data_IF_484422404830
#
_entry.id   IF_484422404830
#
_cell.length_a   1.000
_cell.length_b   1.000
_cell.length_c   1.000
_cell.angle_alpha   90.00
_cell.angle_beta   90.00
_cell.angle_gamma   90.00
#
_symmetry.space_group_name_H-M   'P 1'
#
loop_
_entity.id
_entity.type
_entity.pdbx_description
1 polymer ?
#
# COMPACT_ATOMS: atom_id res chain seq x y z
N UNK A 1 7.05 18.42 14.32
CA UNK A 1 6.74 17.60 13.00
C UNK A 1 5.66 16.86 13.46
N UNK A 2 4.51 16.69 12.33
CA UNK A 2 3.40 16.29 12.50
C UNK A 2 3.36 14.73 11.86
N UNK A 3 3.62 14.15 13.14
CA UNK A 3 3.44 12.48 13.11
C UNK A 3 1.91 12.41 13.02
N UNK A 4 1.05 12.03 11.94
CA UNK A 4 0.24 11.65 11.57
C UNK A 4 -0.11 10.31 11.52
N UNK A 5 -0.48 9.52 12.24
CA UNK A 5 -0.69 8.33 12.01
C UNK A 5 -1.82 8.13 11.19
N UNK A 6 -1.79 8.30 10.01
CA UNK A 6 -2.51 8.06 8.82
C UNK A 6 -1.63 6.68 8.60
N UNK A 7 -2.14 5.46 8.26
CA UNK A 7 -2.26 4.61 7.43
C UNK A 7 -1.22 5.34 6.12
N UNK A 8 -0.32 5.48 6.06
CA UNK A 8 0.82 6.53 4.83
C UNK A 8 0.93 5.12 3.42
N UNK A 9 -0.10 5.18 2.79
CA UNK A 9 -0.47 4.65 1.53
C UNK A 9 1.48 4.42 0.86
N UNK A 10 2.06 5.97 1.31
CA UNK A 10 3.67 5.89 0.95
C UNK A 10 4.56 5.14 1.28
N UNK A 11 4.47 4.79 2.55
CA UNK A 11 4.79 3.93 3.85
C UNK A 11 4.72 2.54 3.27
N UNK A 12 3.69 2.18 2.95
CA UNK A 12 3.26 0.44 2.28
C UNK A 12 3.98 0.58 0.68
N UNK A 13 3.84 1.57 -0.01
CA UNK A 13 4.27 1.67 -0.96
C UNK A 13 5.82 1.35 -1.10
N UNK A 14 7.00 2.36 -0.10
CA UNK A 14 7.91 2.34 -0.12
C UNK A 14 8.43 1.09 0.41
N UNK A 15 7.86 0.32 1.55
CA UNK A 15 7.59 -1.40 1.32
C UNK A 15 7.60 -2.41 0.47
N UNK A 16 6.87 -2.08 -0.33
CA UNK A 16 6.61 -3.03 -1.65
C UNK A 16 7.69 -2.60 -2.32
N UNK A 17 8.62 -1.28 -2.46
CA UNK A 17 10.06 -1.17 -3.55
C UNK A 17 10.80 -1.79 -2.69
N UNK A 18 10.94 -1.38 -1.23
CA UNK A 18 12.17 -2.65 -1.10
C UNK A 18 12.20 -3.57 -0.97
N UNK A 19 10.89 -4.67 -1.32
CA UNK A 19 10.54 -6.03 -1.42
C UNK A 19 11.23 -6.28 -3.35
N UNK A 20 10.39 -5.47 -3.75
CA UNK A 20 11.09 -5.53 -5.26
C UNK A 20 12.27 -5.47 -5.53
N UNK A 21 13.14 -4.88 -4.82
CA UNK A 21 14.89 -4.76 -4.91
C UNK A 21 15.35 -5.76 -4.41
N UNK A 22 14.82 -6.31 -3.01
CA UNK A 22 15.63 -7.75 -2.66
C UNK A 22 15.39 -8.36 -3.56
N UNK A 23 13.69 -9.13 -4.30
CA UNK A 23 13.80 -10.13 -5.40
C UNK A 23 14.75 -9.65 -6.85
N UNK A 24 15.13 -8.73 -6.85
CA UNK A 24 15.97 -7.86 -7.89
C UNK A 24 17.00 -8.02 -7.86
N UNK A 25 17.62 -8.48 -6.17
CA UNK A 25 18.84 -8.65 -6.23
C UNK A 25 18.93 -10.04 -6.09
N UNK A 26 20.58 -10.67 -6.59
CA UNK A 26 20.19 -12.13 -7.11
C UNK A 26 20.49 -12.80 -6.12
N UNK A 27 20.62 -12.39 -4.26
CA UNK A 27 21.03 -13.23 -3.57
C UNK A 27 19.73 -13.76 -2.71
N UNK A 28 18.38 -13.40 -3.26
CA UNK A 28 17.31 -13.92 -2.82
C UNK A 28 17.00 -15.40 -2.50
N UNK A 29 17.13 -15.81 -1.33
CA UNK A 29 16.41 -17.77 -2.23
C UNK A 29 14.68 -18.02 -2.84
N UNK A 30 14.53 -19.29 -3.18
CA UNK A 30 13.16 -18.83 -3.69
C UNK A 30 12.35 -19.12 -2.12
N UNK A 31 12.70 -19.48 -1.22
CA UNK A 31 12.01 -19.46 0.03
C UNK A 31 11.40 -17.80 0.46
N UNK A 32 12.30 -17.22 0.21
CA UNK A 32 12.28 -15.59 0.65
C UNK A 32 11.68 -14.83 -0.50
N UNK A 33 11.53 -15.35 -1.73
CA UNK A 33 10.72 -14.78 -2.52
C UNK A 33 9.38 -14.98 -2.45
N UNK A 34 8.88 -15.93 -1.93
CA UNK A 34 7.61 -16.63 -1.77
C UNK A 34 7.25 -15.87 -0.24
N UNK A 35 7.78 -15.44 0.69
CA UNK A 35 7.48 -14.86 1.60
C UNK A 35 7.27 -12.88 1.33
N UNK A 36 8.46 -12.47 0.41
CA UNK A 36 8.35 -11.23 0.36
C UNK A 36 7.36 -10.81 -0.66
N UNK A 37 6.69 -11.78 -1.76
CA UNK A 37 5.73 -11.29 -2.54
C UNK A 37 4.14 -11.55 -1.70
N UNK A 38 4.11 -12.56 -1.25
CA UNK A 38 3.37 -12.56 0.36
C UNK A 38 2.58 -10.99 1.18
N UNK A 39 3.72 -10.71 1.46
CA UNK A 39 3.81 -9.50 2.15
C UNK A 39 3.17 -8.09 1.60
N UNK A 40 4.39 -8.54 -0.13
CA UNK A 40 3.75 -7.38 -0.69
C UNK A 40 2.21 -7.22 -1.29
N UNK A 41 1.97 -8.29 -1.33
CA UNK A 41 0.31 -8.57 -1.97
C UNK A 41 -0.11 -8.36 -0.54
N UNK A 42 -0.30 -8.47 0.54
CA UNK A 42 -0.85 -8.22 1.67
C UNK A 42 -1.04 -6.90 2.01
N UNK A 43 0.35 -5.72 1.85
CA UNK A 43 0.14 -4.20 1.30
C UNK A 43 -0.49 -3.91 0.15
N UNK A 44 -0.57 -4.58 -0.92
CA UNK A 44 -1.44 -4.02 -2.14
C UNK A 44 -2.83 -4.06 -1.65
N UNK A 45 -3.08 -5.28 -0.89
CA UNK A 45 -4.52 -5.26 -0.37
C UNK A 45 -4.82 -4.69 0.52
N UNK A 46 -4.60 -4.00 1.28
CA UNK A 46 -4.23 -2.92 2.37
C UNK A 46 -4.45 -1.31 1.76
N UNK A 47 -3.55 -1.10 0.34
CA UNK A 47 -3.53 0.47 -0.22
C UNK A 47 -4.86 0.16 -0.81
N UNK A 48 -5.39 -0.86 -1.70
CA UNK A 48 -6.79 -1.46 -2.48
C UNK A 48 -8.00 -0.79 -1.28
N UNK A 49 -7.68 -1.43 -0.11
CA UNK A 49 -8.92 -0.93 0.80
C UNK A 49 -8.82 0.05 0.89
N UNK A 50 -7.68 1.06 1.21
CA UNK A 50 -7.81 2.37 1.54
C UNK A 50 -7.95 3.19 0.76
N UNK A 51 -8.09 2.82 -0.99
CA UNK A 51 -8.32 3.52 -1.90
C UNK A 51 -9.90 3.32 -2.12
N UNK A 52 -10.53 2.36 -1.84
CA UNK A 52 -11.58 2.20 -2.00
C UNK A 52 -12.94 3.49 -0.88
N UNK A 53 -12.12 3.11 0.49
CA UNK A 53 -12.63 4.27 1.43
C UNK A 53 -12.33 5.49 0.94
N UNK A 54 -11.14 5.97 0.50
CA UNK A 54 -11.20 7.24 0.31
C UNK A 54 -11.97 7.44 -1.43
N UNK A 55 -12.41 6.92 -2.18
CA UNK A 55 -12.95 6.60 -3.29
C UNK A 55 -14.55 7.26 -2.79
N UNK A 56 -15.12 6.60 -1.78
CA UNK A 56 -16.43 6.38 -1.16
C UNK A 56 -16.42 7.78 -0.42
N UNK A 57 -15.33 8.33 0.36
CA UNK A 57 -15.70 9.76 1.32
C UNK A 57 -15.74 10.70 -0.18
N UNK A 58 -14.68 10.40 -1.28
CA UNK A 58 -14.99 11.40 -1.96
C UNK A 58 -16.20 11.77 -2.80
N UNK A 59 -16.80 10.76 -2.89
CA UNK A 59 -18.33 10.18 -3.76
C UNK A 59 -19.04 11.16 -3.07
N UNK A 60 -19.22 10.63 -1.66
CA UNK A 60 -20.05 11.60 -0.61
C UNK A 60 -20.17 13.10 -0.27
N UNK A 61 -18.22 13.80 -0.46
CA UNK A 61 -18.34 14.66 -0.59
C UNK A 61 -18.82 15.95 -1.82
N UNK A 62 -18.74 14.98 -2.73
CA UNK A 62 -18.90 15.18 -4.01
C UNK A 62 -20.21 15.41 -4.05
N UNK A 63 -21.29 14.68 -3.50
CA UNK A 63 -22.66 14.46 -3.53
C UNK A 63 -23.03 15.57 -2.75
N UNK A 64 -22.30 16.13 -1.45
CA UNK A 64 -22.65 17.02 -0.56
C UNK A 64 -22.40 18.59 -1.20
N UNK A 65 -21.25 18.70 -2.13
CA UNK A 65 -21.18 20.06 -2.90
C UNK A 65 -22.15 20.11 -3.88
N UNK A 66 -22.61 19.45 -4.38
CA UNK A 66 -23.37 19.84 -5.57
C UNK A 66 -24.78 19.95 -5.32
N UNK A 67 -25.55 20.47 -3.97
CA UNK A 67 -26.47 20.65 -3.23
C UNK A 67 -26.41 22.36 -3.27
#
# INVERSE_FOLDING_TARGET
MADDEKFEFKAAMDEIEKILKGIESNQVSVDELVDHVSRATDLLQKCRAKLREVETQVIEVVQTVSQ
#
